data_IF_168235535081
#
_entry.id   IF_168235535081
#
_cell.length_a   1.000
_cell.length_b   1.000
_cell.length_c   1.000
_cell.angle_alpha   90.00
_cell.angle_beta   90.00
_cell.angle_gamma   90.00
#
_symmetry.space_group_name_H-M   'P 1'
#
loop_
_entity.id
_entity.type
_entity.pdbx_description
1 polymer ?
#
# COMPACT_ATOMS: atom_id res chain seq x y z
N UNK A 1 -29.63 34.93 26.63
CA UNK A 1 -27.99 34.54 26.86
C UNK A 1 -27.65 33.13 26.27
N UNK A 2 -28.43 31.93 26.69
CA UNK A 2 -27.84 30.45 26.76
C UNK A 2 -28.24 29.55 25.39
N UNK A 3 -28.95 29.89 24.41
CA UNK A 3 -29.35 29.59 23.36
C UNK A 3 -28.68 29.87 22.29
N UNK A 4 -27.71 31.14 22.49
CA UNK A 4 -26.98 31.41 21.06
C UNK A 4 -25.59 30.39 21.54
N UNK A 5 -25.16 30.29 22.72
CA UNK A 5 -24.21 29.19 22.98
C UNK A 5 -24.47 27.90 22.39
N UNK A 6 -25.55 27.54 23.20
CA UNK A 6 -25.92 25.76 22.42
C UNK A 6 -26.05 26.02 20.98
N UNK A 7 -26.46 26.85 20.28
CA UNK A 7 -26.07 26.79 18.97
C UNK A 7 -25.10 27.29 18.33
N UNK A 8 -23.78 27.45 18.81
CA UNK A 8 -22.65 27.75 18.73
C UNK A 8 -21.78 26.02 18.47
N UNK A 9 -22.06 26.12 19.64
CA UNK A 9 -21.73 24.50 20.30
C UNK A 9 -22.52 23.50 18.67
N UNK A 10 -23.07 23.32 19.18
CA UNK A 10 -23.66 22.41 18.32
C UNK A 10 -23.37 22.75 16.90
N UNK A 11 -23.28 24.22 16.22
CA UNK A 11 -22.76 24.37 15.14
C UNK A 11 -21.45 23.58 14.59
N UNK A 12 -20.09 24.06 15.83
CA UNK A 12 -19.29 23.45 15.80
C UNK A 12 -18.82 22.33 15.79
N UNK A 13 -19.71 21.58 16.24
CA UNK A 13 -19.86 20.05 16.71
C UNK A 13 -19.96 19.29 15.28
N UNK A 14 -21.17 19.80 14.36
CA UNK A 14 -21.49 19.59 13.17
C UNK A 14 -20.51 19.91 12.19
N UNK A 15 -19.71 20.76 12.29
CA UNK A 15 -18.40 21.32 11.33
C UNK A 15 -17.45 20.54 11.45
N UNK A 16 -17.45 20.26 13.08
CA UNK A 16 -15.89 19.34 12.83
C UNK A 16 -16.41 17.62 12.40
N UNK A 17 -17.75 17.22 12.76
CA UNK A 17 -17.77 15.69 12.42
C UNK A 17 -18.18 15.57 10.80
N UNK A 18 -18.32 17.18 10.04
CA UNK A 18 -18.45 17.23 8.83
C UNK A 18 -17.26 17.39 8.21
N UNK A 19 -15.82 18.03 8.64
CA UNK A 19 -14.44 18.15 8.43
C UNK A 19 -13.82 16.82 8.62
N UNK A 20 -14.30 15.97 10.10
CA UNK A 20 -13.61 14.97 10.26
C UNK A 20 -14.28 14.09 9.39
N UNK A 21 -14.60 14.13 8.11
CA UNK A 21 -15.59 12.98 7.14
C UNK A 21 -15.01 11.90 7.47
N UNK A 22 -15.44 10.66 7.62
CA UNK A 22 -15.30 9.27 7.51
C UNK A 22 -14.36 9.06 6.02
N UNK A 23 -13.12 9.30 5.80
CA UNK A 23 -12.15 9.17 4.28
C UNK A 23 -12.88 7.59 4.24
N UNK A 24 -13.24 6.88 3.32
CA UNK A 24 -13.67 5.62 3.24
C UNK A 24 -12.40 4.67 2.78
N UNK A 25 -11.54 4.11 3.22
CA UNK A 25 -10.70 3.63 3.09
C UNK A 25 -10.35 3.30 1.92
N UNK A 26 -9.23 3.22 0.96
CA UNK A 26 -8.92 3.07 -0.40
C UNK A 26 -7.70 2.04 -0.27
N UNK A 27 -7.61 0.88 -1.46
CA UNK A 27 -7.01 0.18 -1.61
C UNK A 27 -5.78 0.35 -1.40
N UNK A 28 -4.67 -0.16 -1.49
CA UNK A 28 -3.73 -0.10 -2.13
C UNK A 28 -3.14 -0.21 -3.61
N UNK A 29 -2.69 0.52 -4.04
CA UNK A 29 -2.37 0.81 -5.54
C UNK A 29 -0.50 -0.29 -5.63
N UNK A 30 -0.83 -0.87 -7.20
CA UNK A 30 0.72 -1.77 -7.58
C UNK A 30 1.11 -0.50 -8.52
N UNK A 31 2.66 0.05 -7.87
CA UNK A 31 3.09 1.08 -8.75
C UNK A 31 3.92 0.93 -9.94
N UNK A 32 4.72 -0.39 -9.38
CA UNK A 32 5.79 -1.00 -10.08
C UNK A 32 5.56 -2.78 -9.64
N UNK A 33 5.83 -3.15 -10.75
CA UNK A 33 6.08 -4.72 -11.00
C UNK A 33 6.83 -5.36 -12.00
N UNK A 34 8.26 -5.95 -11.71
CA UNK A 34 8.93 -6.20 -12.69
C UNK A 34 9.84 -6.81 -12.18
N UNK A 35 10.83 -7.98 -12.81
CA UNK A 35 11.91 -8.66 -12.79
C UNK A 35 13.02 -9.05 -13.09
N UNK A 36 14.28 -8.84 -12.28
CA UNK A 36 15.57 -8.84 -12.65
C UNK A 36 16.42 -10.33 -12.86
N UNK A 37 16.51 -10.89 -13.85
CA UNK A 37 16.16 -10.35 -15.35
C UNK A 37 14.66 -9.98 -15.97
N UNK A 38 14.68 -9.58 -16.81
CA UNK A 38 13.05 -8.68 -17.40
C UNK A 38 12.66 -9.92 -17.66
N UNK A 39 10.92 -10.00 -17.75
CA UNK A 39 10.03 -10.79 -18.02
C UNK A 39 10.11 -11.65 -19.11
N UNK A 40 11.15 -11.00 -20.77
CA UNK A 40 11.09 -11.54 -21.54
C UNK A 40 12.34 -12.24 -22.11
N UNK A 41 13.27 -12.11 -20.80
CA UNK A 41 14.54 -12.98 -21.08
C UNK A 41 14.25 -13.90 -20.82
N UNK A 42 15.08 -14.97 -21.59
CA UNK A 42 15.30 -16.36 -21.20
C UNK A 42 16.37 -16.64 -19.99
N UNK A 43 15.34 -17.66 -19.03
CA UNK A 43 16.61 -18.15 -17.90
C UNK A 43 16.38 -19.56 -18.07
N UNK A 44 17.96 -19.76 -17.29
CA UNK A 44 18.05 -21.36 -17.68
C UNK A 44 17.70 -22.04 -16.08
N UNK A 45 17.97 -23.36 -16.29
CA UNK A 45 16.86 -24.08 -15.00
C UNK A 45 18.13 -23.82 -13.99
N UNK A 46 17.65 -23.41 -12.50
CA UNK A 46 18.23 -23.08 -11.52
C UNK A 46 18.66 -21.77 -11.65
N UNK A 47 18.46 -20.64 -12.77
CA UNK A 47 19.06 -19.41 -12.36
C UNK A 47 17.98 -18.73 -11.50
N UNK A 48 18.49 -17.61 -10.39
CA UNK A 48 17.45 -16.80 -9.52
C UNK A 48 17.10 -15.44 -10.52
N UNK A 49 15.45 -15.19 -10.23
CA UNK A 49 14.90 -14.05 -10.70
C UNK A 49 14.85 -13.70 -9.79
N UNK A 50 15.08 -12.14 -9.75
CA UNK A 50 14.38 -11.10 -8.56
C UNK A 50 13.09 -10.96 -9.17
N UNK A 51 11.97 -10.58 -8.12
CA UNK A 51 10.65 -10.36 -7.81
C UNK A 51 10.83 -8.82 -7.12
N UNK A 52 9.77 -7.71 -8.17
CA UNK A 52 10.08 -6.29 -7.43
C UNK A 52 8.81 -6.01 -7.66
N UNK A 53 8.16 -5.52 -6.46
CA UNK A 53 7.12 -5.13 -6.33
C UNK A 53 6.65 -3.77 -5.82
N UNK A 54 6.36 -2.50 -6.25
CA UNK A 54 6.64 -1.55 -5.15
C UNK A 54 4.77 -1.42 -5.56
N UNK A 55 4.85 -0.65 -4.13
CA UNK A 55 2.99 -0.46 -4.01
C UNK A 55 2.83 0.57 -3.03
N UNK A 56 2.03 1.45 -2.95
CA UNK A 56 1.49 2.76 -1.88
C UNK A 56 0.10 2.55 -1.88
N UNK A 57 -0.18 2.32 -0.02
CA UNK A 57 -1.60 2.81 0.20
C UNK A 57 -1.97 4.30 0.33
N UNK A 58 -3.41 4.96 -0.43
CA UNK A 58 -3.36 6.24 -0.17
C UNK A 58 -3.56 6.79 1.36
N UNK A 59 -4.12 5.67 1.74
CA UNK A 59 -4.60 6.25 3.05
C UNK A 59 -2.67 6.33 4.37
N UNK A 60 -2.01 5.62 3.52
CA UNK A 60 -1.01 5.20 4.47
C UNK A 60 -0.60 4.25 5.50
N UNK A 61 -2.15 3.32 4.86
CA UNK A 61 -1.78 1.82 5.19
C UNK A 61 -0.64 0.90 5.72
N UNK A 62 -0.49 0.11 6.60
CA UNK A 62 0.68 -0.44 6.34
C UNK A 62 0.19 -1.90 5.26
N UNK A 63 1.00 -2.35 4.63
CA UNK A 63 1.26 -2.86 3.20
C UNK A 63 1.78 -4.57 3.88
N UNK A 64 0.55 -5.44 3.15
CA UNK A 64 0.93 -6.55 3.35
C UNK A 64 1.53 -7.54 2.35
N UNK A 65 2.36 -8.14 1.83
CA UNK A 65 2.78 -8.97 0.55
C UNK A 65 2.46 -10.17 -0.01
N UNK A 66 1.92 -11.10 -0.61
CA UNK A 66 1.74 -12.64 -0.69
C UNK A 66 2.46 -12.62 -2.36
N UNK A 67 3.32 -13.63 -3.06
CA UNK A 67 3.63 -14.42 -3.94
C UNK A 67 2.70 -15.27 -4.19
N UNK A 68 2.92 -15.83 -5.41
CA UNK A 68 2.08 -17.30 -5.92
C UNK A 68 2.99 -17.88 -7.02
N UNK A 69 3.70 -18.81 -7.27
CA UNK A 69 4.07 -19.03 -8.62
C UNK A 69 3.51 -20.50 -8.53
N UNK A 70 3.56 -20.94 -10.13
CA UNK A 70 3.18 -22.51 -10.54
C UNK A 70 4.15 -23.32 -10.54
N UNK A 71 5.55 -22.64 -10.53
CA UNK A 71 6.49 -23.35 -10.08
C UNK A 71 7.86 -22.73 -9.35
N UNK A 72 9.03 -23.52 -8.99
CA UNK A 72 10.24 -22.86 -8.68
C UNK A 72 10.11 -22.81 -7.67
N UNK A 73 10.98 -22.22 -6.37
CA UNK A 73 10.87 -22.08 -5.03
C UNK A 73 11.24 -20.16 -4.62
N UNK A 74 10.55 -19.74 -3.82
CA UNK A 74 10.84 -18.43 -3.05
C UNK A 74 12.00 -18.62 -2.31
N UNK A 75 13.09 -17.62 -2.09
CA UNK A 75 14.19 -17.65 -1.02
C UNK A 75 13.89 -16.86 0.15
N UNK A 76 12.83 -16.18 0.13
CA UNK A 76 12.27 -15.05 0.97
C UNK A 76 12.31 -13.69 0.21
N UNK A 77 11.86 -12.48 1.16
CA UNK A 77 11.96 -11.18 0.65
C UNK A 77 13.31 -11.04 1.17
N UNK A 78 13.81 -9.85 -0.01
CA UNK A 78 14.94 -9.51 0.43
C UNK A 78 14.92 -7.94 -0.14
N UNK A 79 15.41 -7.04 1.27
CA UNK A 79 15.18 -5.45 0.96
C UNK A 79 16.17 -5.12 0.61
N UNK A 80 15.50 -3.98 -0.87
CA UNK A 80 16.11 -3.01 -1.66
C UNK A 80 17.59 -2.62 -1.04
N UNK A 81 17.93 -2.71 0.06
CA UNK A 81 19.27 -2.37 0.52
C UNK A 81 20.05 -3.19 0.34
N UNK A 82 19.59 -4.68 1.12
CA UNK A 82 20.47 -5.71 0.92
C UNK A 82 21.17 -6.80 -0.05
N UNK A 83 20.77 -5.53 -1.15
CA UNK A 83 22.04 -6.08 -2.86
C UNK A 83 23.13 -5.82 -2.44
N UNK A 84 24.41 -6.11 -2.23
CA UNK A 84 25.66 -5.97 -2.60
C UNK A 84 25.54 -7.70 -3.05
#
# INVERSE_FOLDING_TARGET
MKKSCVNLVVATVVFIVYLAGCARNEPPVIDRFVTDPASDNLVTAGDTVKIICEATDPDGDLLAYKFQADGGTFEGPVDANDIL
#
